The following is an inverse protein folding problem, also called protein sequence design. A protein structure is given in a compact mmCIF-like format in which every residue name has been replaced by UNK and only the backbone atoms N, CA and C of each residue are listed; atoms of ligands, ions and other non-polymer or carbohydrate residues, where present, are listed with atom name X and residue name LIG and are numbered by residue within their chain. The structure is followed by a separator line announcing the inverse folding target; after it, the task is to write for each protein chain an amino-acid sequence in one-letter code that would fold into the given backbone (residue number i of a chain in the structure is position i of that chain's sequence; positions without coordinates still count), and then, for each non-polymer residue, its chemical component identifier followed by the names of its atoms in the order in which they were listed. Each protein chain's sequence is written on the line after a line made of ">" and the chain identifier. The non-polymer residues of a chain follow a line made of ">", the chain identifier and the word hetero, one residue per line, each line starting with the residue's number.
data_IF_235597533510
#
_entry.id   IF_235597533510
#
_cell.length_a   1.000
_cell.length_b   1.000
_cell.length_c   1.000
_cell.angle_alpha   90.00
_cell.angle_beta   90.00
_cell.angle_gamma   90.00
#
_symmetry.space_group_name_H-M   'P 1'
#
loop_
_entity.id
_entity.type
_entity.pdbx_description
1 polymer ?
#
# COMPACT_ATOMS: atom_id res chain seq x y z
N UNK A 1 -31.18 -3.51 8.97
CA UNK A 1 -30.51 -2.36 9.07
C UNK A 1 -31.36 -0.76 8.86
N UNK A 2 -32.56 -0.36 9.06
CA UNK A 2 -33.17 0.89 8.74
C UNK A 2 -32.10 2.17 8.33
N UNK A 3 -32.76 3.02 7.67
CA UNK A 3 -31.48 4.16 6.90
C UNK A 3 -31.47 5.10 8.07
N UNK A 4 -32.43 4.94 9.12
CA UNK A 4 -32.29 5.75 9.86
C UNK A 4 -31.05 5.35 11.48
N UNK A 5 -30.89 4.11 11.09
CA UNK A 5 -30.02 3.78 12.17
C UNK A 5 -28.22 3.38 11.28
N UNK A 6 -28.49 3.34 10.25
CA UNK A 6 -26.79 3.90 9.52
C UNK A 6 -25.94 5.26 9.78
N UNK A 7 -26.90 5.65 10.24
CA UNK A 7 -26.56 7.20 10.32
C UNK A 7 -26.06 7.72 12.20
N UNK A 8 -26.61 6.63 13.12
CA UNK A 8 -26.36 6.87 14.20
C UNK A 8 -25.43 6.26 14.59
N UNK A 9 -24.23 5.90 13.57
CA UNK A 9 -22.70 5.53 14.21
C UNK A 9 -22.38 5.96 14.79
N UNK A 10 -21.85 6.39 16.44
CA UNK A 10 -20.92 7.34 16.60
C UNK A 10 -19.99 7.97 15.96
N UNK A 11 -19.53 9.12 16.15
CA UNK A 11 -18.58 9.66 15.04
C UNK A 11 -16.87 9.14 15.40
N UNK A 12 -17.02 7.92 15.25
CA UNK A 12 -15.28 7.02 15.86
C UNK A 12 -14.32 7.48 15.04
N UNK A 13 -13.32 8.19 15.30
CA UNK A 13 -11.64 7.99 14.98
C UNK A 13 -11.14 6.87 14.96
N UNK A 14 -11.65 5.59 15.24
CA UNK A 14 -10.83 4.36 14.95
C UNK A 14 -10.90 3.46 13.92
N UNK A 15 -9.80 3.59 13.21
CA UNK A 15 -10.24 3.45 12.03
C UNK A 15 -10.78 1.72 11.76
N UNK A 16 -10.78 1.05 12.59
CA UNK A 16 -11.82 -0.19 12.40
C UNK A 16 -13.52 0.55 11.90
N UNK A 17 -13.91 1.43 13.30
CA UNK A 17 -15.21 2.11 13.01
C UNK A 17 -14.89 2.36 11.73
N UNK A 18 -14.09 3.33 11.23
CA UNK A 18 -14.24 4.42 9.50
C UNK A 18 -14.41 3.01 8.60
N UNK A 19 -13.79 2.27 8.76
CA UNK A 19 -13.84 0.97 7.84
C UNK A 19 -14.98 0.30 7.63
N UNK A 20 -15.19 0.12 8.48
CA UNK A 20 -16.89 -0.49 8.51
C UNK A 20 -17.76 0.43 8.25
N UNK A 21 -17.87 1.64 8.64
CA UNK A 21 -18.92 2.65 8.29
C UNK A 21 -19.07 2.89 6.75
N UNK A 22 -17.33 2.81 5.68
CA UNK A 22 -17.33 2.98 4.39
C UNK A 22 -17.88 1.76 3.90
N UNK A 23 -17.53 0.48 4.28
CA UNK A 23 -18.01 -0.38 3.91
C UNK A 23 -19.85 -1.07 4.12
N UNK A 24 -20.28 -0.34 5.02
CA UNK A 24 -21.93 -0.49 5.55
C UNK A 24 -22.32 0.12 4.36
N UNK A 25 -22.26 1.50 3.65
CA UNK A 25 -22.91 2.04 2.86
C UNK A 25 -22.55 1.78 1.24
N UNK A 26 -23.60 1.95 0.56
CA UNK A 26 -23.57 1.65 -1.37
C UNK A 26 -22.08 2.84 -1.83
N UNK A 27 -21.20 2.00 -1.64
CA UNK A 27 -19.65 2.28 -2.64
C UNK A 27 -20.13 3.66 -3.26
N UNK A 28 -19.95 5.20 -3.02
CA UNK A 28 -20.87 6.05 -3.40
C UNK A 28 -19.14 7.22 -3.96
N UNK A 29 -19.68 7.95 -5.12
CA UNK A 29 -18.40 8.52 -5.40
C UNK A 29 -17.44 8.80 -4.04
N UNK A 30 -18.08 9.79 -3.10
CA UNK A 30 -17.02 10.48 -2.00
C UNK A 30 -16.28 9.03 -1.31
N UNK A 31 -16.69 8.09 -1.27
CA UNK A 31 -16.20 6.73 -0.46
C UNK A 31 -14.96 6.59 -1.76
N UNK A 32 -15.36 6.39 -2.98
CA UNK A 32 -14.32 6.21 -4.17
C UNK A 32 -12.86 7.16 -3.93
N UNK A 33 -13.66 8.35 -3.82
CA UNK A 33 -12.78 9.81 -3.55
C UNK A 33 -11.80 9.63 -2.58
N UNK A 34 -12.49 9.51 -1.10
CA UNK A 34 -11.48 8.61 0.05
C UNK A 34 -10.63 7.77 -0.29
N UNK A 35 -10.89 6.71 -0.40
CA UNK A 35 -10.27 5.35 -0.71
C UNK A 35 -8.85 5.73 -1.67
N UNK A 36 -9.59 6.23 -2.58
CA UNK A 36 -8.07 6.85 -3.61
C UNK A 36 -6.93 7.47 -3.13
N UNK A 37 -7.31 8.56 -2.20
CA UNK A 37 -6.89 9.28 -1.65
C UNK A 37 -5.90 9.13 -0.89
N UNK A 38 -6.46 8.16 0.37
CA UNK A 38 -5.49 7.38 1.27
C UNK A 38 -4.56 6.15 0.41
N UNK A 39 -4.86 5.40 -0.30
CA UNK A 39 -4.44 4.84 -1.06
C UNK A 39 -3.13 5.21 -1.76
N UNK A 40 -3.32 6.36 -2.78
CA UNK A 40 -2.30 7.46 -3.25
C UNK A 40 -1.55 8.00 -2.23
N UNK A 41 -1.80 8.48 -0.91
CA UNK A 41 -0.98 9.05 0.47
C UNK A 41 0.13 7.55 1.00
N UNK A 42 -0.37 5.98 1.05
CA UNK A 42 0.33 4.80 1.12
C UNK A 42 1.54 4.59 0.26
N UNK A 43 0.96 4.44 -1.05
CA UNK A 43 1.48 4.40 -2.26
C UNK A 43 2.64 5.56 -2.72
N UNK A 44 2.43 6.77 -2.19
CA UNK A 44 3.74 7.98 -1.87
C UNK A 44 4.68 7.54 -1.39
N UNK A 45 4.04 7.34 -0.08
CA UNK A 45 5.33 6.67 1.28
C UNK A 45 6.09 5.59 1.01
N UNK A 46 5.26 4.60 0.65
CA UNK A 46 6.36 3.69 0.17
C UNK A 46 6.87 3.71 -0.66
N UNK A 47 6.68 4.71 -2.01
CA UNK A 47 7.46 4.95 -3.22
C UNK A 47 6.77 4.07 -4.43
N UNK A 48 5.63 4.14 -4.13
CA UNK A 48 5.11 2.78 -5.46
C UNK A 48 4.61 3.68 -6.58
N UNK A 49 4.97 3.29 -7.48
CA UNK A 49 4.66 3.63 -8.91
C UNK A 49 2.94 3.78 -8.63
N UNK A 50 2.59 5.24 -9.22
CA UNK A 50 3.10 6.56 -10.05
C UNK A 50 3.11 7.37 -9.17
N UNK A 51 3.41 7.42 -7.72
CA UNK A 51 3.77 8.12 -6.84
C UNK A 51 5.95 8.25 -6.39
N UNK A 52 6.41 7.15 -7.32
CA UNK A 52 7.48 7.08 -6.98
C UNK A 52 8.55 8.10 -7.26
N UNK A 53 8.05 9.32 -7.84
CA UNK A 53 9.14 10.22 -8.51
C UNK A 53 10.39 10.69 -7.32
N UNK A 54 9.93 11.58 -6.51
CA UNK A 54 10.59 11.78 -5.17
C UNK A 54 11.80 11.01 -4.72
N UNK A 55 11.15 9.95 -4.92
CA UNK A 55 12.63 9.09 -4.04
C UNK A 55 14.15 8.77 -5.16
N UNK A 56 14.18 8.95 -6.09
CA UNK A 56 15.43 8.81 -6.48
C UNK A 56 16.05 9.95 -6.16
N UNK A 57 15.71 11.23 -6.62
CA UNK A 57 16.57 12.73 -6.50
C UNK A 57 16.98 12.39 -4.60
N UNK A 58 15.52 11.80 -4.01
CA UNK A 58 16.13 12.31 -2.64
C UNK A 58 17.10 11.27 -2.44
N UNK A 59 17.64 10.14 -2.73
CA UNK A 59 18.45 9.18 -2.36
C UNK A 59 19.53 9.63 -2.94
N UNK A 60 19.58 10.17 -4.06
CA UNK A 60 20.91 10.88 -5.15
C UNK A 60 21.74 12.18 -4.09
N UNK A 61 20.27 12.97 -3.53
CA UNK A 61 20.94 14.26 -3.10
C UNK A 61 21.23 14.64 -1.70
N UNK A 62 20.61 12.71 -0.69
CA UNK A 62 21.09 12.22 0.70
C UNK A 62 22.50 12.13 0.66
N UNK A 63 22.96 12.54 2.35
CA UNK A 63 24.05 11.26 2.59
C UNK A 63 23.73 10.17 2.68
N UNK A 64 24.98 9.32 2.29
CA UNK A 64 24.42 7.99 2.10
C UNK A 64 24.06 6.95 3.37
N UNK A 65 24.65 7.43 4.74
CA UNK A 65 23.66 7.02 6.04
C UNK A 65 22.27 7.15 5.92
N UNK A 66 21.83 8.55 5.60
CA UNK A 66 20.72 8.63 5.91
C UNK A 66 19.75 7.87 4.75
N UNK A 67 20.29 8.37 3.59
CA UNK A 67 19.72 7.30 2.62
C UNK A 67 19.27 5.82 3.02
N UNK A 68 20.40 4.90 3.35
CA UNK A 68 20.15 3.80 3.95
C UNK A 68 19.15 3.71 4.85
N UNK A 69 18.83 4.35 5.69
CA UNK A 69 18.15 4.79 6.77
C UNK A 69 16.75 4.80 6.09
N UNK A 70 16.21 5.85 5.19
CA UNK A 70 15.37 6.31 5.02
C UNK A 70 14.91 5.20 3.82
N UNK A 71 16.04 4.13 3.32
CA UNK A 71 15.60 3.56 2.15
C UNK A 71 14.45 2.19 2.97
N UNK A 72 15.10 2.14 3.84
CA UNK A 72 14.23 0.81 4.66
C UNK A 72 13.08 1.29 5.52
N UNK A 73 13.39 2.03 7.15
CA UNK A 73 12.50 2.65 7.92
C UNK A 73 11.35 3.03 7.44
N UNK A 74 11.58 4.20 6.51
CA UNK A 74 10.50 4.53 5.64
C UNK A 74 9.40 3.61 5.42
N UNK A 75 10.04 3.04 4.64
CA UNK A 75 9.51 1.60 3.37
C UNK A 75 8.55 0.68 4.60
N UNK A 76 9.48 0.37 5.86
CA UNK A 76 8.49 -0.44 6.52
C UNK A 76 7.79 0.03 7.27
N UNK A 77 7.88 1.21 7.74
CA UNK A 77 6.64 1.89 8.63
C UNK A 77 5.39 2.05 7.88
N UNK A 78 5.75 2.63 6.28
CA UNK A 78 4.45 2.64 5.99
C UNK A 78 3.79 1.34 5.42
N UNK A 79 4.49 0.41 4.84
CA UNK A 79 3.76 -0.80 4.93
C UNK A 79 3.28 -1.61 5.92
N UNK A 80 3.78 -1.67 7.10
CA UNK A 80 3.26 -1.97 8.32
C UNK A 80 1.57 -1.01 8.40
N UNK A 81 1.63 0.06 7.89
CA UNK A 81 0.32 0.77 8.50
C UNK A 81 -0.87 0.40 6.97
N UNK A 82 -0.45 0.45 6.11
CA UNK A 82 -0.90 0.01 4.73
C UNK A 82 -1.56 -1.56 4.79
N UNK A 83 -0.78 -2.47 5.64
CA UNK A 83 -1.05 -3.91 6.10
C UNK A 83 -2.27 -3.94 7.03
N UNK A 84 -2.37 -2.89 8.04
CA UNK A 84 -3.21 -2.72 8.82
C UNK A 84 -4.21 -2.62 8.23
N UNK A 85 -4.42 -1.42 7.65
CA UNK A 85 -5.74 -0.97 7.04
C UNK A 85 -5.93 -1.98 5.88
N UNK A 86 -5.38 -2.83 4.95
CA UNK A 86 -5.57 -3.68 3.86
C UNK A 86 -6.12 -5.10 5.18
N UNK A 87 -5.62 -5.47 5.89
CA UNK A 87 -5.96 -6.45 6.44
C UNK A 87 -7.83 -6.47 7.19
N UNK A 88 -7.84 -4.94 7.75
CA UNK A 88 -8.99 -4.58 8.44
C UNK A 88 -10.43 -4.15 7.05
N UNK A 89 -9.72 -3.81 5.59
CA UNK A 89 -10.52 -3.50 4.53
C UNK A 89 -10.80 -5.33 4.21
N UNK A 90 -10.18 -5.98 3.87
CA UNK A 90 -9.99 -7.64 3.56
C UNK A 90 -11.17 -8.30 4.33
N UNK A 91 -11.04 -8.09 6.03
CA UNK A 91 -11.68 -8.21 6.70
C UNK A 91 -13.23 -8.15 7.25
N UNK A 92 -13.57 -6.91 6.36
CA UNK A 92 -14.97 -6.32 6.37
C UNK A 92 -15.49 -7.26 5.35
N UNK A 93 -16.77 -7.43 6.34
CA UNK A 93 -17.89 -8.27 4.85
C UNK A 93 -18.52 -7.20 3.47
N UNK A 94 -17.74 -8.10 2.84
CA UNK A 94 -18.50 -6.71 1.32
C UNK A 94 -20.04 -6.69 1.24
N UNK A 95 -20.34 -5.02 1.68
CA UNK A 95 -21.72 -5.17 1.07
C UNK A 95 -21.96 -4.68 -0.58
N UNK A 96 -22.66 -6.11 -0.88
CA UNK A 96 -23.09 -5.63 -2.54
C UNK A 96 -23.95 -4.46 -2.90
N UNK A 97 -23.13 -3.68 -3.36
CA UNK A 97 -23.75 -2.17 -3.81
C UNK A 97 -25.17 -2.19 -5.17
N UNK A 98 -24.55 -3.16 -5.91
CA UNK A 98 -25.28 -3.77 -6.80
C UNK A 98 -24.88 -3.08 -8.45
N UNK A 99 -23.73 -2.50 -7.96
CA UNK A 99 -22.96 -1.73 -9.31
C UNK A 99 -21.96 -3.03 -9.45
N UNK A 100 -21.69 -4.06 -8.53
CA UNK A 100 -20.34 -5.00 -9.13
C UNK A 100 -18.93 -4.23 -8.60
N UNK A 101 -19.06 -3.64 -7.82
CA UNK A 101 -18.12 -2.41 -7.35
C UNK A 101 -17.85 -2.79 -5.47
N UNK A 102 -17.02 -3.60 -5.42
CA UNK A 102 -16.63 -3.96 -3.62
C UNK A 102 -15.07 -2.93 -3.16
N UNK A 103 -15.62 -2.50 -2.05
CA UNK A 103 -14.37 -1.57 -1.58
C UNK A 103 -12.90 -2.89 -1.49
N UNK A 104 -13.35 -3.75 -0.80
CA UNK A 104 -12.63 -4.79 -1.18
C UNK A 104 -11.79 -5.22 -2.95
N UNK A 105 -12.93 -4.97 -3.63
CA UNK A 105 -12.32 -5.57 -4.75
C UNK A 105 -11.79 -3.93 -5.29
N UNK A 106 -11.98 -2.80 -5.27
CA UNK A 106 -11.52 -1.52 -5.55
C UNK A 106 -9.85 -1.59 -5.00
N UNK A 107 -9.87 -1.36 -3.35
CA UNK A 107 -8.71 -1.43 -3.27
C UNK A 107 -7.64 -2.36 -3.36
N UNK A 108 -8.06 -4.01 -3.49
CA UNK A 108 -6.92 -5.08 -4.09
C UNK A 108 -6.77 -4.62 -5.45
N UNK A 109 -7.26 -4.30 -6.57
CA UNK A 109 -7.38 -3.84 -7.58
C UNK A 109 -6.05 -2.92 -7.71
N UNK A 110 -6.57 -1.62 -7.06
CA UNK A 110 -5.30 -0.56 -6.97
C UNK A 110 -4.07 -0.76 -6.28
N UNK A 111 -3.91 -1.74 -5.10
CA UNK A 111 -2.95 -2.48 -4.48
C UNK A 111 -2.24 -3.43 -5.99
N UNK A 112 -2.76 -4.29 -6.33
CA UNK A 112 -2.47 -5.01 -7.52
C UNK A 112 -1.44 -4.62 -8.69
N UNK A 113 -2.31 -3.47 -9.40
CA UNK A 113 -2.10 -2.69 -10.30
C UNK A 113 -0.13 -1.74 -10.18
N UNK A 114 -0.24 -0.69 -8.86
CA UNK A 114 0.31 -0.34 -8.59
C UNK A 114 1.86 -1.60 -7.93
N UNK A 115 1.44 -2.52 -7.93
CA UNK A 115 2.60 -3.41 -7.74
C UNK A 115 3.37 -3.89 -9.04
N UNK A 116 2.06 -4.26 -9.77
CA UNK A 116 2.82 -4.88 -11.68
C UNK A 116 3.88 -3.68 -12.04
N UNK A 117 3.24 -2.32 -11.80
CA UNK A 117 3.60 -1.18 -12.21
C UNK A 117 4.66 -0.97 -11.61
N UNK A 118 4.82 -1.09 -10.13
CA UNK A 118 6.37 -0.92 -9.30
C UNK A 118 7.23 -1.98 -9.84
N UNK A 119 7.34 -2.75 -9.86
CA UNK A 119 7.41 -4.02 -10.29
C UNK A 119 8.50 -3.70 -11.82
N UNK A 120 7.88 -3.48 -12.98
CA UNK A 120 7.73 -3.04 -14.05
C UNK A 120 8.57 -1.80 -14.54
N UNK A 121 8.01 -0.44 -14.16
CA UNK A 121 9.16 0.92 -14.21
C UNK A 121 9.99 0.80 -12.94
N UNK A 122 10.24 0.33 -11.94
CA UNK A 122 11.36 0.00 -11.37
C UNK A 122 12.56 -0.55 -12.01
N UNK A 123 11.90 -1.88 -12.00
CA UNK A 123 13.38 -3.01 -12.64
C UNK A 123 14.12 -2.32 -14.35
N UNK A 124 12.93 -1.84 -15.18
CA UNK A 124 13.79 -1.34 -16.03
C UNK A 124 14.47 -0.19 -16.46
N UNK A 125 13.40 0.93 -15.40
CA UNK A 125 14.38 2.46 -14.66
C UNK A 125 16.24 1.97 -14.19
N UNK A 126 15.58 0.98 -13.24
CA UNK A 126 17.05 0.78 -12.74
C UNK A 126 18.48 0.43 -13.89
N UNK A 127 18.05 -0.47 -14.99
CA UNK A 127 18.80 -0.99 -16.07
C UNK A 127 19.94 0.45 -16.55
N UNK A 128 18.87 1.61 -16.85
CA UNK A 128 19.40 2.97 -17.25
C UNK A 128 20.00 3.59 -16.35
N UNK A 129 19.92 3.49 -15.08
CA UNK A 129 20.59 4.83 -14.64
C UNK A 129 22.22 4.21 -14.66
N UNK A 130 23.20 5.03 -14.45
CA UNK A 130 24.77 5.23 -14.03
C UNK A 130 25.08 5.66 -12.81
N UNK A 131 24.36 6.54 -12.08
CA UNK A 131 24.04 6.42 -10.82
C UNK A 131 23.81 5.52 -9.74
N UNK A 132 24.20 4.86 -8.90
CA UNK A 132 24.58 3.75 -7.99
C UNK A 132 23.55 3.99 -6.91
N UNK A 133 23.21 5.19 -6.48
CA UNK A 133 22.04 5.45 -5.79
C UNK A 133 20.74 5.71 -6.05
N UNK A 134 20.83 6.56 -7.60
CA UNK A 134 20.01 5.95 -8.27
C UNK A 134 19.21 4.57 -8.62
N UNK A 135 20.41 4.14 -9.21
CA UNK A 135 19.87 2.53 -9.31
C UNK A 135 19.36 1.75 -8.07
N UNK A 136 19.87 2.02 -7.07
CA UNK A 136 19.28 1.45 -5.71
C UNK A 136 17.73 2.02 -5.41
N UNK A 137 17.96 2.74 -5.77
CA UNK A 137 16.37 3.92 -5.22
C UNK A 137 15.32 3.20 -5.97
N UNK A 138 15.43 3.07 -7.46
CA UNK A 138 14.68 2.52 -8.57
C UNK A 138 14.76 0.74 -8.68
N UNK A 139 15.61 0.12 -7.59
CA UNK A 139 15.29 -1.11 -7.49
C UNK A 139 14.81 -1.45 -6.33
N UNK A 140 14.96 -0.53 -4.84
CA UNK A 140 13.96 -0.20 -4.10
C UNK A 140 12.17 -0.02 -4.37
N UNK A 141 12.11 0.45 -5.64
CA UNK A 141 10.86 0.55 -5.71
C UNK A 141 10.08 -0.51 -6.44
N UNK A 142 11.13 -1.35 -7.08
CA UNK A 142 10.65 -2.30 -7.46
C UNK A 142 10.45 -3.67 -6.30
N UNK A 143 10.98 -3.20 -5.49
CA UNK A 143 11.17 -4.37 -3.86
C UNK A 143 9.97 -3.67 -3.29
N UNK A 144 9.61 -2.63 -3.27
CA UNK A 144 7.85 -2.22 -2.44
C UNK A 144 6.91 -2.70 -3.17
N UNK A 145 7.13 -2.99 -4.45
CA UNK A 145 5.83 -4.03 -5.61
C UNK A 145 5.61 -5.31 -5.35
N UNK A 146 7.11 -6.25 -4.97
CA UNK A 146 7.12 -7.50 -4.39
C UNK A 146 6.08 -7.45 -2.99
N UNK A 147 6.56 -6.16 -2.06
CA UNK A 147 5.83 -6.34 -0.99
C UNK A 147 4.14 -6.13 -1.16
N UNK A 148 3.80 -5.34 -2.06
CA UNK A 148 2.73 -4.79 -2.38
C UNK A 148 1.56 -6.32 -2.95
N UNK A 149 2.26 -7.00 -3.67
CA UNK A 149 1.79 -8.88 -3.76
C UNK A 149 1.09 -9.02 -2.50
N UNK A 150 2.23 -9.54 -1.44
CA UNK A 150 2.00 -9.99 -0.14
C UNK A 150 0.80 -9.46 0.29
N UNK A 151 0.50 -7.90 0.38
CA UNK A 151 -0.84 -7.36 0.87
C UNK A 151 -1.89 -7.54 -0.25
N UNK A 152 -1.67 -8.08 -1.41
CA UNK A 152 -2.62 -8.17 -2.17
C UNK A 152 -3.32 -9.83 -1.87
N UNK A 153 -2.53 -10.98 -1.74
CA UNK A 153 -2.49 -11.95 -1.10
C UNK A 153 -3.17 -12.15 0.09
N UNK A 154 -3.37 -10.70 1.00
CA UNK A 154 -4.07 -11.23 2.05
C UNK A 154 -6.00 -11.37 1.56
N UNK A 155 -5.87 -11.02 0.04
CA UNK A 155 -7.33 -11.15 0.38
C UNK A 155 -7.93 -12.51 -0.12
N UNK A 156 -9.02 -12.75 0.79
CA UNK A 156 -9.81 -14.09 0.00
C UNK A 156 -9.42 -15.10 1.45
N UNK A 157 -9.19 -14.69 2.61
CA UNK A 157 -9.08 -15.99 3.65
C UNK A 157 -7.80 -16.19 3.56
N UNK A 158 -6.52 -15.69 3.17
CA UNK A 158 -5.36 -15.65 3.09
C UNK A 158 -4.23 -14.62 3.54
N UNK A 159 -5.65 -13.76 4.60
CA UNK A 159 -4.26 -12.72 5.92
C UNK A 159 -3.24 -13.54 6.40
N UNK A 160 -3.26 -14.36 6.97
CA UNK A 160 -1.91 -14.94 7.82
C UNK A 160 -0.98 -14.98 6.52
N UNK A 161 -1.12 -15.73 5.48
CA UNK A 161 0.18 -15.77 4.57
C UNK A 161 0.47 -15.28 3.96
N UNK A 162 -0.37 -14.07 3.99
CA UNK A 162 0.06 -13.00 3.24
C UNK A 162 0.63 -11.84 4.10
N UNK A 163 0.27 -11.80 5.24
CA UNK A 163 0.98 -11.10 6.42
C UNK A 163 2.45 -11.33 6.59
N UNK A 164 2.52 -13.40 7.00
CA UNK A 164 4.00 -13.69 6.98
C UNK A 164 4.76 -13.18 6.15
N UNK A 165 4.38 -13.40 3.98
CA UNK A 165 5.04 -13.34 3.39
C UNK A 165 5.51 -12.10 3.49
N UNK A 166 4.46 -10.92 3.55
CA UNK A 166 5.03 -9.34 3.79
C UNK A 166 5.94 -9.68 4.64
N UNK A 167 5.91 -10.06 6.04
CA UNK A 167 6.87 -9.72 7.03
C UNK A 167 8.45 -10.42 6.94
N UNK A 168 8.42 -11.87 6.43
CA UNK A 168 9.56 -12.55 6.32
C UNK A 168 10.67 -11.36 4.83
N UNK A 169 9.53 -10.74 3.65
CA UNK A 169 10.33 -10.21 2.71
C UNK A 169 10.81 -8.76 3.65
N UNK A 170 10.00 -8.26 4.03
CA UNK A 170 10.47 -6.77 5.16
C UNK A 170 11.52 -6.83 5.97
N UNK A 171 11.85 -8.18 6.87
CA UNK A 171 13.10 -8.27 7.06
C UNK A 171 14.21 -8.74 6.03
N UNK A 172 13.85 -9.51 5.41
CA UNK A 172 15.13 -9.61 4.30
C UNK A 172 15.49 -8.74 3.78
N UNK A 173 14.70 -7.72 3.06
CA UNK A 173 14.89 -6.37 2.60
C UNK A 173 15.51 -5.52 3.53
N UNK A 174 15.14 -5.31 4.54
CA UNK A 174 15.92 -4.75 5.70
C UNK A 174 17.70 -4.77 5.48
N UNK A 175 17.48 -6.11 6.11
CA UNK A 175 19.12 -7.29 6.31
C UNK A 175 19.86 -6.65 4.69
N UNK A 176 19.14 -6.72 3.11
CA UNK A 176 20.13 -6.69 2.08
C UNK A 176 20.57 -5.59 2.03
N UNK A 177 19.19 -4.20 2.36
CA UNK A 177 20.12 -2.64 2.23
C UNK A 177 20.35 -1.77 3.66
N UNK A 178 20.91 -2.81 4.36
CA UNK A 178 21.80 -2.21 5.97
C UNK A 178 22.92 -2.98 6.05
N UNK A 179 23.07 -4.35 5.26
CA UNK A 179 24.63 -4.88 5.04
C UNK A 179 25.05 -3.93 3.87
#
# INVERSE_FOLDING_TARGET
>A
LSSSEVYALPASTLLADVVRGVASQPFGGLALVAVTFTLGGFLFKISAVPFHQWAPDTYQGAPTPFTAFLSVISKVGGLAVLCRVAALVFLTPNVDTGNGFTLTGVVAFVLALAAALSMFVGNLIAIHQSDIKRMLAYSGIAQAGYLLVGITAMRGGNELNGLHAVLIYAVTYALMNLG
#
